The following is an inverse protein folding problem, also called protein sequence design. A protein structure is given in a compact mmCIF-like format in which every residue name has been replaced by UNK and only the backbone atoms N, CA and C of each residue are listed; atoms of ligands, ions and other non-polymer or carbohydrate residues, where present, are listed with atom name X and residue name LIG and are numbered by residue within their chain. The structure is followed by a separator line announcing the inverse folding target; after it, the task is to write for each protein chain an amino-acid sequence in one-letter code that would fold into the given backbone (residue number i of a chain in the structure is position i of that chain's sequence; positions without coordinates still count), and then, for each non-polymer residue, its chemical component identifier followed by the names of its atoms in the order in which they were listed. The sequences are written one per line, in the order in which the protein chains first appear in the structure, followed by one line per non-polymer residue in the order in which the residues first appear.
data_IF_531514557948
#
_entry.id   IF_531514557948
#
_cell.length_a   1.000
_cell.length_b   1.000
_cell.length_c   1.000
_cell.angle_alpha   90.00
_cell.angle_beta   90.00
_cell.angle_gamma   90.00
#
_symmetry.space_group_name_H-M   'P 1'
#
loop_
_entity.id
_entity.type
_entity.pdbx_description
1 polymer ?
#
# COMPACT_ATOMS: atom_id res chain seq x y z
N UNK A 1 -6.45 -19.03 15.18
CA UNK A 1 -6.17 -17.97 14.72
C UNK A 1 -7.10 -17.91 13.46
N UNK A 2 -8.45 -16.50 13.52
CA UNK A 2 -9.50 -17.06 12.62
C UNK A 2 -8.81 -16.29 11.38
N UNK A 3 -7.82 -14.99 11.45
CA UNK A 3 -7.47 -14.98 10.13
C UNK A 3 -6.50 -15.67 8.95
N UNK A 4 -6.37 -16.89 9.52
CA UNK A 4 -5.56 -17.41 8.49
C UNK A 4 -6.24 -17.55 7.47
N UNK A 5 -7.82 -17.74 7.10
CA UNK A 5 -8.07 -18.09 5.86
C UNK A 5 -8.01 -17.09 5.11
N UNK A 6 -7.77 -15.69 5.61
CA UNK A 6 -7.87 -14.52 4.75
C UNK A 6 -6.16 -14.51 4.12
N UNK A 7 -5.02 -15.31 4.57
CA UNK A 7 -3.91 -15.39 4.07
C UNK A 7 -3.57 -16.09 3.16
N UNK A 8 -2.43 -16.26 1.84
CA UNK A 8 -2.28 -17.26 1.33
C UNK A 8 -0.68 -16.67 1.08
N UNK A 9 0.33 -18.41 0.62
CA UNK A 9 1.49 -17.33 -0.46
C UNK A 9 1.11 -17.25 -1.87
N UNK A 10 1.69 -16.23 -2.30
CA UNK A 10 1.54 -15.56 -3.42
C UNK A 10 2.88 -15.70 -4.37
N UNK A 11 3.33 -16.30 -5.49
CA UNK A 11 4.13 -16.18 -6.84
C UNK A 11 4.49 -14.65 -7.13
N UNK A 12 5.11 -13.39 -6.68
CA UNK A 12 5.56 -12.65 -7.65
C UNK A 12 6.56 -12.89 -8.60
N UNK A 13 6.37 -12.56 -10.21
CA UNK A 13 6.65 -12.78 -11.04
C UNK A 13 7.63 -11.16 -11.72
N UNK A 14 8.44 -10.45 -11.89
CA UNK A 14 9.12 -9.70 -11.99
C UNK A 14 8.67 -9.73 -13.60
N UNK A 15 8.09 -8.30 -14.22
CA UNK A 15 7.52 -8.21 -15.52
C UNK A 15 8.37 -6.96 -16.08
N UNK A 16 9.69 -7.31 -15.91
CA UNK A 16 10.56 -5.60 -16.48
C UNK A 16 10.91 -5.12 -15.14
N UNK A 17 11.23 -3.74 -15.51
CA UNK A 17 12.01 -2.88 -14.08
C UNK A 17 11.36 -2.59 -13.70
N UNK A 18 9.56 -2.31 -13.51
CA UNK A 18 9.07 -1.52 -13.28
C UNK A 18 7.83 -2.64 -12.53
N UNK A 19 7.41 -3.47 -13.22
CA UNK A 19 5.71 -4.30 -12.52
C UNK A 19 6.26 -5.73 -12.33
N UNK A 20 5.28 -6.24 -11.94
CA UNK A 20 5.35 -8.03 -11.27
C UNK A 20 3.71 -8.16 -11.87
N UNK A 21 3.59 -9.25 -11.57
CA UNK A 21 2.20 -10.11 -11.81
C UNK A 21 2.43 -11.06 -10.33
N UNK A 22 1.29 -10.90 -9.40
CA UNK A 22 1.18 -11.49 -8.90
C UNK A 22 0.32 -13.01 -9.13
N UNK A 23 0.81 -14.16 -8.46
CA UNK A 23 -0.43 -15.30 -8.82
C UNK A 23 -0.50 -16.07 -7.14
N UNK A 24 -1.51 -16.58 -6.97
CA UNK A 24 -1.95 -17.28 -5.74
C UNK A 24 -1.27 -18.31 -5.89
N UNK A 25 -0.38 -19.06 -4.91
CA UNK A 25 0.33 -20.25 -4.75
C UNK A 25 -0.59 -21.27 -4.80
N UNK A 26 -0.72 -22.50 -5.42
CA UNK A 26 -2.21 -23.27 -4.92
C UNK A 26 -1.63 -24.46 -3.90
N UNK A 27 -2.34 -24.95 -3.28
CA UNK A 27 -2.37 -25.87 -2.39
C UNK A 27 -1.49 -26.70 -2.23
N UNK A 28 -1.17 -27.38 -3.28
CA UNK A 28 -1.05 -28.62 -4.09
C UNK A 28 0.42 -28.53 -4.55
N UNK A 29 0.85 -27.21 -4.76
CA UNK A 29 2.50 -27.71 -5.23
C UNK A 29 3.70 -27.19 -4.31
N UNK A 30 4.80 -28.48 -4.64
CA UNK A 30 5.79 -28.26 -3.33
C UNK A 30 6.85 -27.44 -3.44
N UNK A 31 7.54 -26.91 -2.44
CA UNK A 31 8.43 -26.13 -2.38
C UNK A 31 9.55 -26.47 -3.47
N UNK A 32 10.32 -28.06 -3.72
CA UNK A 32 11.03 -28.81 -4.64
C UNK A 32 10.56 -28.12 -6.10
N UNK A 33 9.14 -28.38 -6.09
CA UNK A 33 8.05 -28.36 -7.62
C UNK A 33 8.55 -26.85 -7.97
N UNK A 34 7.96 -25.90 -7.10
CA UNK A 34 8.76 -24.60 -7.41
C UNK A 34 10.03 -24.37 -7.48
N UNK A 35 10.67 -24.76 -6.73
CA UNK A 35 12.33 -24.23 -7.14
C UNK A 35 12.88 -25.32 -8.64
N UNK A 36 12.27 -26.20 -9.19
CA UNK A 36 12.78 -26.81 -10.00
C UNK A 36 11.72 -26.27 -11.26
N UNK A 37 11.10 -25.07 -11.56
CA UNK A 37 10.60 -24.19 -12.30
C UNK A 37 11.61 -23.06 -13.47
N UNK A 38 11.82 -22.95 -14.18
CA UNK A 38 12.56 -22.47 -15.06
C UNK A 38 12.67 -21.33 -14.92
N UNK A 39 11.66 -20.43 -14.39
CA UNK A 39 11.46 -19.06 -13.90
C UNK A 39 12.01 -18.65 -12.38
N UNK A 40 12.41 -19.71 -11.40
CA UNK A 40 12.61 -19.52 -10.16
C UNK A 40 13.61 -18.16 -9.63
N UNK A 41 14.51 -18.32 -10.78
CA UNK A 41 15.17 -16.74 -10.09
C UNK A 41 14.95 -15.59 -10.40
N UNK A 42 13.58 -15.39 -11.21
CA UNK A 42 12.91 -13.86 -11.19
C UNK A 42 11.27 -14.19 -10.58
N UNK A 43 11.42 -15.10 -9.90
CA UNK A 43 10.24 -15.37 -8.88
C UNK A 43 10.51 -14.96 -7.48
N UNK A 44 9.41 -14.42 -6.78
CA UNK A 44 9.42 -14.07 -5.21
C UNK A 44 7.90 -14.61 -4.64
N UNK A 45 8.24 -15.78 -3.47
CA UNK A 45 7.37 -15.99 -2.86
C UNK A 45 7.08 -15.03 -1.85
N UNK A 46 6.09 -14.95 -1.93
CA UNK A 46 5.36 -13.35 -0.94
C UNK A 46 4.26 -14.03 -0.17
N UNK A 47 4.43 -13.36 0.98
CA UNK A 47 3.15 -14.08 2.19
C UNK A 47 2.21 -12.85 2.13
N UNK A 48 0.79 -12.89 1.32
CA UNK A 48 0.00 -11.93 1.74
C UNK A 48 -1.44 -11.55 1.67
N UNK A 49 -2.18 -10.93 2.47
CA UNK A 49 -3.35 -11.08 2.56
C UNK A 49 -4.69 -11.00 1.55
N UNK A 50 -4.85 -12.22 0.66
CA UNK A 50 -5.63 -12.62 -0.44
C UNK A 50 -7.06 -12.97 -0.76
N UNK A 51 -7.58 -12.69 0.39
CA UNK A 51 -9.24 -13.29 0.51
C UNK A 51 -9.28 -12.38 1.60
N UNK A 52 -10.20 -11.08 1.21
CA UNK A 52 -10.55 -10.02 2.15
C UNK A 52 -12.02 -10.13 2.54
N UNK A 53 -12.11 -9.56 4.00
CA UNK A 53 -13.71 -10.37 4.46
C UNK A 53 -14.41 -9.09 4.11
N UNK A 54 -15.67 -9.40 3.97
CA UNK A 54 -16.50 -8.37 3.47
C UNK A 54 -16.54 -7.27 4.63
N UNK A 55 -16.56 -7.34 5.59
CA UNK A 55 -16.55 -6.16 6.46
C UNK A 55 -15.29 -6.01 7.17
N UNK A 56 -14.16 -5.12 7.05
CA UNK A 56 -12.88 -5.16 7.52
C UNK A 56 -12.52 -4.83 8.58
N UNK A 57 -13.79 -3.71 9.19
CA UNK A 57 -13.78 -3.38 10.65
C UNK A 57 -14.14 -4.81 11.66
N UNK A 58 -15.38 -5.35 11.13
CA UNK A 58 -15.16 -6.95 12.00
C UNK A 58 -13.80 -7.96 12.06
N UNK A 59 -12.94 -7.92 11.09
CA UNK A 59 -11.46 -8.03 11.23
C UNK A 59 -10.36 -7.30 12.40
N UNK A 60 -10.57 -5.66 12.27
CA UNK A 60 -9.76 -5.15 13.48
C UNK A 60 -10.53 -5.66 14.63
N UNK A 61 -11.47 -5.67 15.39
CA UNK A 61 -12.07 -6.35 16.20
C UNK A 61 -11.70 -7.70 16.83
N UNK A 62 -11.67 -8.87 15.75
CA UNK A 62 -11.09 -9.87 16.08
C UNK A 62 -10.00 -9.88 15.62
N UNK A 63 -8.53 -9.78 15.25
CA UNK A 63 -7.81 -9.92 15.46
C UNK A 63 -7.10 -8.49 14.35
N UNK A 64 -6.65 -7.45 15.45
CA UNK A 64 -5.80 -6.50 15.29
C UNK A 64 -4.51 -6.28 14.33
N UNK A 65 -3.87 -7.42 14.51
CA UNK A 65 -2.56 -7.75 14.06
C UNK A 65 -2.86 -8.39 12.21
N UNK A 66 -3.93 -8.92 11.91
CA UNK A 66 -3.97 -9.21 10.78
C UNK A 66 -4.57 -8.38 10.07
N UNK A 67 -5.47 -7.09 10.63
CA UNK A 67 -6.05 -5.83 10.20
C UNK A 67 -4.81 -4.97 9.72
N UNK A 68 -4.06 -4.98 10.80
CA UNK A 68 -2.59 -4.36 10.10
C UNK A 68 -1.84 -4.31 9.70
N UNK A 69 -1.80 -5.78 9.17
CA UNK A 69 -1.21 -7.00 8.04
C UNK A 69 -1.64 -5.91 6.45
N UNK A 70 -2.98 -6.34 6.61
CA UNK A 70 -3.83 -6.21 5.42
C UNK A 70 -3.44 -4.40 5.01
N UNK A 71 -3.89 -3.33 6.01
CA UNK A 71 -3.54 -1.95 6.00
C UNK A 71 -2.16 -1.70 4.91
N UNK A 72 -1.51 -2.20 5.99
CA UNK A 72 0.27 -2.39 5.22
C UNK A 72 0.32 -2.65 4.24
N UNK A 73 -0.32 -3.42 4.20
CA UNK A 73 -0.45 -4.40 2.72
C UNK A 73 -0.54 -3.53 1.42
N UNK A 74 -2.20 -2.95 2.00
CA UNK A 74 -2.75 -1.80 1.46
C UNK A 74 -1.77 -0.66 0.45
N UNK A 75 -1.47 0.44 1.58
CA UNK A 75 -0.61 0.96 1.31
C UNK A 75 0.49 0.58 0.19
N UNK A 76 1.13 -0.27 0.80
CA UNK A 76 2.94 -0.88 -0.03
C UNK A 76 1.91 -0.83 -1.83
N UNK A 77 0.80 -1.92 -2.07
CA UNK A 77 0.07 -2.15 -3.17
C UNK A 77 -0.39 -0.81 -3.90
N UNK A 78 -0.86 0.58 -3.18
CA UNK A 78 -0.83 1.55 -3.92
C UNK A 78 0.41 2.34 -3.79
N UNK A 79 1.68 2.94 -3.37
CA UNK A 79 2.64 3.44 -3.29
C UNK A 79 3.58 2.69 -4.39
N UNK A 80 3.09 1.72 -3.99
CA UNK A 80 3.87 0.57 -5.29
C UNK A 80 3.22 0.90 -6.85
N UNK A 81 2.22 1.22 -7.33
CA UNK A 81 1.45 1.65 -8.61
C UNK A 81 0.33 0.53 -8.75
N UNK A 82 0.33 -0.81 -8.15
CA UNK A 82 -0.52 -1.82 -8.36
C UNK A 82 -1.75 -1.32 -9.06
N UNK A 83 -2.36 -0.63 -8.28
CA UNK A 83 -3.39 0.19 -8.92
C UNK A 83 -3.35 1.45 -9.87
N UNK A 84 -2.33 1.74 -10.18
CA UNK A 84 -2.02 2.79 -11.31
C UNK A 84 -2.95 3.06 -12.74
N UNK A 85 -3.14 2.38 -13.09
CA UNK A 85 -4.43 1.91 -14.08
C UNK A 85 -6.35 1.95 -13.36
N UNK A 86 -6.72 1.53 -12.77
CA UNK A 86 -8.06 1.62 -12.14
C UNK A 86 -8.09 2.81 -10.79
N UNK A 87 -7.33 3.15 -10.12
CA UNK A 87 -7.50 4.20 -9.23
C UNK A 87 -7.02 5.77 -9.66
N UNK A 88 -7.86 6.64 -9.29
CA UNK A 88 -8.37 7.89 -9.54
C UNK A 88 -6.93 8.44 -8.92
N UNK A 89 -6.56 9.40 -9.68
CA UNK A 89 -5.00 10.02 -8.41
C UNK A 89 -6.13 10.78 -7.18
N UNK A 90 -7.16 11.55 -7.05
CA UNK A 90 -7.53 12.10 -6.33
C UNK A 90 -8.00 11.06 -5.31
N UNK A 91 -8.36 10.11 -5.58
CA UNK A 91 -8.15 9.07 -4.37
C UNK A 91 -6.73 8.48 -3.85
N UNK A 92 -6.03 8.85 -4.43
CA UNK A 92 -4.41 8.36 -4.29
C UNK A 92 -3.93 9.59 -3.17
N UNK A 93 -4.62 10.93 -3.79
CA UNK A 93 -4.30 11.92 -2.84
C UNK A 93 -4.53 12.05 -1.29
N UNK A 94 -6.46 11.06 -1.31
CA UNK A 94 -6.99 11.44 -0.28
C UNK A 94 -5.98 10.25 1.07
N UNK A 95 -6.21 9.10 0.29
CA UNK A 95 -5.35 8.05 0.96
C UNK A 95 -4.02 7.98 1.26
N UNK A 96 -3.17 9.15 0.89
CA UNK A 96 -2.11 9.06 1.29
C UNK A 96 -1.98 10.46 2.27
N UNK A 97 -3.02 11.20 2.36
CA UNK A 97 -3.15 12.56 3.54
C UNK A 97 -3.58 11.31 4.31
N UNK A 98 -4.68 10.69 4.71
CA UNK A 98 -4.93 9.78 5.60
C UNK A 98 -3.61 8.71 6.00
N UNK A 99 -3.19 8.66 5.01
CA UNK A 99 -1.97 7.36 5.91
C UNK A 99 -0.81 8.24 6.77
N UNK A 100 -0.45 9.62 6.11
CA UNK A 100 0.53 10.60 6.90
C UNK A 100 -0.50 10.97 8.04
N UNK A 101 -1.66 11.12 7.98
CA UNK A 101 -2.04 11.52 9.25
C UNK A 101 -2.17 9.78 10.55
N UNK A 102 -2.17 9.34 10.05
CA UNK A 102 -1.91 7.79 10.74
C UNK A 102 -1.02 7.59 11.34
N UNK A 103 0.37 7.65 10.71
CA UNK A 103 1.93 7.52 10.98
C UNK A 103 2.40 9.13 11.99
N UNK A 104 1.57 9.80 11.50
CA UNK A 104 1.91 11.22 12.60
C UNK A 104 1.79 10.66 13.59
N UNK A 105 0.40 10.29 14.12
CA UNK A 105 -0.38 9.98 15.61
C UNK A 105 0.37 8.58 16.32
N UNK A 106 0.88 7.69 15.17
CA UNK A 106 1.32 6.30 15.71
C UNK A 106 3.03 6.92 15.78
N UNK A 107 3.97 7.49 15.31
CA UNK A 107 5.21 7.81 15.46
C UNK A 107 5.27 9.47 16.43
N UNK A 108 3.82 9.91 16.95
CA UNK A 108 4.04 11.39 17.42
C UNK A 108 4.90 12.32 16.86
N UNK A 109 4.80 12.54 15.68
CA UNK A 109 5.52 13.37 15.20
C UNK A 109 4.15 14.64 14.52
N UNK A 110 3.25 14.50 15.06
CA UNK A 110 1.99 15.43 15.11
C UNK A 110 2.46 16.14 16.73
N UNK A 111 1.61 17.58 16.44
CA UNK A 111 1.42 18.12 17.85
C UNK A 111 0.27 18.96 18.02
N UNK A 112 -0.71 18.69 18.97
CA UNK A 112 -1.73 19.09 19.06
C UNK A 112 -3.09 18.57 18.15
N UNK A 113 -2.64 16.72 17.84
CA UNK A 113 -3.23 16.58 16.85
C UNK A 113 -3.20 17.18 15.20
N UNK A 114 -2.31 18.10 14.98
CA UNK A 114 -1.66 18.42 13.29
C UNK A 114 -0.33 18.39 12.86
N UNK A 115 -0.71 17.65 11.82
CA UNK A 115 -0.02 17.26 10.52
C UNK A 115 1.15 17.84 10.44
N UNK A 116 2.12 17.77 10.42
CA UNK A 116 3.26 18.30 9.42
C UNK A 116 4.05 17.59 8.28
N UNK A 117 3.26 18.44 7.31
CA UNK A 117 3.89 17.88 5.77
C UNK A 117 5.58 17.68 6.15
N UNK A 118 6.05 19.27 6.39
CA UNK A 118 7.36 19.38 6.32
C UNK A 118 8.24 18.40 7.37
N UNK A 119 7.64 17.96 8.33
CA UNK A 119 8.29 16.96 9.14
C UNK A 119 8.33 15.54 8.62
N UNK A 120 7.18 15.53 8.29
CA UNK A 120 6.86 14.25 7.87
C UNK A 120 8.12 13.76 6.73
N UNK A 121 8.11 14.61 5.64
CA UNK A 121 8.89 14.51 4.39
C UNK A 121 10.13 14.58 4.85
N UNK A 122 10.55 15.48 5.63
CA UNK A 122 12.37 14.98 6.66
C UNK A 122 12.60 13.97 7.14
N UNK A 123 11.54 13.20 7.51
CA UNK A 123 11.90 12.57 8.53
C UNK A 123 11.79 10.75 8.08
N UNK A 124 10.72 11.15 7.10
CA UNK A 124 10.08 9.53 6.52
C UNK A 124 10.26 9.81 4.62
N UNK A 125 10.06 10.79 3.98
CA UNK A 125 10.33 11.34 2.62
C UNK A 125 8.98 11.08 2.36
N UNK A 126 8.49 11.67 1.23
CA UNK A 126 7.16 12.18 0.68
C UNK A 126 7.27 10.46 -0.59
N UNK A 127 8.20 9.63 -0.57
CA UNK A 127 8.30 9.00 -1.24
C UNK A 127 7.46 7.43 -0.40
N UNK A 128 7.56 7.39 0.46
CA UNK A 128 6.79 6.58 1.58
C UNK A 128 5.09 6.69 1.64
N UNK A 129 4.42 8.07 0.70
CA UNK A 129 2.78 8.11 1.19
C UNK A 129 2.30 7.88 -0.76
N UNK A 130 3.41 8.62 -1.61
CA UNK A 130 2.88 8.46 -3.32
C UNK A 130 3.62 7.71 -3.96
N UNK A 131 3.14 7.24 -4.66
CA UNK A 131 3.60 6.52 -5.87
C UNK A 131 4.65 6.69 -6.59
N UNK A 132 5.55 5.91 -6.30
CA UNK A 132 7.00 6.42 -7.24
C UNK A 132 7.26 6.50 -9.09
N UNK A 133 6.52 6.32 -9.17
CA UNK A 133 5.86 6.19 -10.94
C UNK A 133 4.96 6.73 -11.35
N UNK A 134 4.19 7.76 -11.16
CA UNK A 134 3.14 8.43 -12.11
C UNK A 134 3.26 9.02 -13.23
N UNK A 135 3.57 8.58 -14.25
CA UNK A 135 3.95 8.97 -15.72
C UNK A 135 3.56 10.43 -15.60
N UNK A 136 4.38 11.06 -16.75
CA UNK A 136 4.51 12.54 -16.66
C UNK A 136 3.32 13.48 -16.60
N UNK A 137 2.43 13.07 -16.96
CA UNK A 137 0.86 13.33 -16.89
C UNK A 137 0.43 13.79 -15.27
N UNK A 138 0.75 12.79 -14.46
CA UNK A 138 0.16 13.27 -12.60
C UNK A 138 0.60 13.75 -12.38
N UNK A 139 2.65 13.87 -12.52
CA UNK A 139 3.25 14.68 -11.63
C UNK A 139 3.10 16.33 -12.46
N UNK A 140 2.67 16.51 -13.39
CA UNK A 140 1.96 18.18 -13.55
C UNK A 140 0.86 18.61 -13.10
N UNK A 141 0.01 17.72 -13.47
CA UNK A 141 -1.73 18.01 -12.29
C UNK A 141 -1.53 17.94 -10.86
N UNK A 142 -0.56 16.80 -10.50
CA UNK A 142 -0.40 16.75 -9.23
C UNK A 142 0.19 17.11 -8.31
N UNK A 143 1.03 18.02 -8.59
CA UNK A 143 1.74 18.70 -7.87
C UNK A 143 0.76 20.11 -7.96
N UNK A 144 0.38 20.90 -8.63
CA UNK A 144 -0.64 21.65 -8.53
C UNK A 144 -2.01 21.23 -7.63
N UNK A 145 -2.26 20.41 -7.90
CA UNK A 145 -3.40 19.93 -6.87
C UNK A 145 -3.49 19.12 -5.51
N UNK A 146 -2.37 18.49 -5.29
CA UNK A 146 -1.98 18.36 -4.17
C UNK A 146 -1.81 19.00 -3.34
N UNK A 147 -1.21 20.37 -3.54
CA UNK A 147 -0.34 21.75 -2.88
C UNK A 147 -2.45 22.09 -2.47
N UNK A 148 -3.41 22.23 -3.31
CA UNK A 148 -4.69 22.69 -3.09
C UNK A 148 -5.25 21.81 -2.54
N UNK A 149 -5.54 20.83 -2.79
CA UNK A 149 -6.29 20.21 -1.47
C UNK A 149 -5.88 19.73 -0.22
N UNK A 150 -4.62 19.73 0.14
CA UNK A 150 -3.77 19.69 1.37
C UNK A 150 -4.28 21.53 1.83
N UNK A 151 -4.27 21.89 1.30
CA UNK A 151 -4.31 23.44 1.55
C UNK A 151 -5.85 23.90 1.72
N UNK A 152 -7.13 22.97 1.23
CA UNK A 152 -8.17 23.24 1.15
C UNK A 152 -8.54 22.77 2.65
N UNK A 153 -8.65 21.44 2.90
CA UNK A 153 -8.30 20.52 4.01
C UNK A 153 -7.96 21.37 5.51
N UNK A 154 -6.92 22.01 5.36
CA UNK A 154 -6.43 23.33 6.58
C UNK A 154 -7.27 23.92 6.57
N UNK A 155 -8.52 24.30 5.70
CA UNK A 155 -9.53 25.81 5.60
C UNK A 155 -10.88 25.34 6.05
N UNK A 156 -10.79 23.83 5.95
CA UNK A 156 -12.46 23.16 6.98
C UNK A 156 -12.59 22.98 8.41
N UNK A 157 -11.07 23.00 9.04
CA UNK A 157 -11.11 23.72 10.25
C UNK A 157 -10.70 24.82 10.81
#
# INVERSE_FOLDING_TARGET
MVARRHFNLGLEYSIGNRSSRLALLEGNITLQGLASTRSSSNTRCVFRFSFVPSDPYSLYLEDPRSFEYFYSQCVNDVVCGRFAFEMRYEACIRMAALHMQQISMDSHLGKDGRVSLSRLERELGLGTFLPHDSSRECQEIGDSKAHSILSEERSRE
#
